data_IF_568257980571
#
_entry.id   IF_568257980571
#
_cell.length_a   1.000
_cell.length_b   1.000
_cell.length_c   1.000
_cell.angle_alpha   90.00
_cell.angle_beta   90.00
_cell.angle_gamma   90.00
#
_symmetry.space_group_name_H-M   'P 1'
#
loop_
_entity.id
_entity.type
_entity.pdbx_description
1 polymer ?
#
# COMPACT_ATOMS: atom_id res chain seq x y z
N UNK A 1 8.23 -15.75 5.57
CA UNK A 1 7.74 -14.99 6.60
C UNK A 1 7.59 -13.96 6.39
N UNK A 2 9.41 -13.06 6.32
CA UNK A 2 9.07 -11.69 6.19
C UNK A 2 8.57 -11.28 4.61
N UNK A 3 8.63 -11.92 3.53
CA UNK A 3 7.70 -11.67 1.99
C UNK A 3 6.11 -11.81 2.42
N UNK A 4 5.47 -12.83 3.20
CA UNK A 4 4.28 -12.89 3.88
C UNK A 4 3.54 -11.46 4.12
N UNK A 5 4.50 -10.89 4.84
CA UNK A 5 4.90 -9.71 5.94
C UNK A 5 4.18 -8.45 4.82
N UNK A 6 5.85 -8.35 3.85
CA UNK A 6 5.43 -7.46 3.29
C UNK A 6 4.41 -7.59 1.92
N UNK A 7 3.38 -8.59 1.61
CA UNK A 7 2.55 -8.64 0.91
C UNK A 7 1.36 -8.52 1.65
N UNK A 8 1.44 -8.65 2.63
CA UNK A 8 0.03 -8.35 3.56
C UNK A 8 0.27 -6.66 3.77
N UNK A 9 1.45 -5.67 3.62
CA UNK A 9 1.78 -4.21 4.13
C UNK A 9 1.18 -3.61 2.78
N UNK A 10 1.56 -3.94 1.60
CA UNK A 10 1.33 -3.76 0.15
C UNK A 10 -0.21 -3.96 -0.15
N UNK A 11 -1.18 -4.86 0.39
CA UNK A 11 -2.33 -5.29 0.23
C UNK A 11 -3.14 -3.82 0.97
N UNK A 12 -2.68 -4.01 2.28
CA UNK A 12 -3.16 -2.74 3.24
C UNK A 12 -3.49 -1.89 2.72
N UNK A 13 -2.40 -0.99 2.27
CA UNK A 13 -1.97 -0.20 1.54
C UNK A 13 -2.87 0.40 0.40
N UNK A 14 -3.10 -0.68 -0.50
CA UNK A 14 -3.78 -0.80 -1.69
C UNK A 14 -5.21 -0.55 -1.00
N UNK A 15 -5.38 -1.31 0.19
CA UNK A 15 -7.32 -1.15 0.24
C UNK A 15 -7.13 0.04 0.71
N UNK A 16 -6.72 0.78 1.49
CA UNK A 16 -6.63 1.81 2.16
C UNK A 16 -6.71 2.99 1.35
N UNK A 17 -5.40 2.96 0.21
CA UNK A 17 -5.85 3.83 -0.82
C UNK A 17 -7.11 4.17 -1.09
N UNK A 18 -7.77 2.95 -1.83
CA UNK A 18 -8.84 2.95 -2.84
C UNK A 18 -10.04 3.10 -1.69
N UNK A 19 -10.14 2.79 -0.46
CA UNK A 19 -11.08 3.39 0.38
C UNK A 19 -10.73 4.75 0.59
N UNK A 20 -9.53 5.67 0.75
CA UNK A 20 -9.48 6.90 0.87
C UNK A 20 -9.61 7.64 -0.05
N UNK A 21 -9.52 7.02 -1.05
CA UNK A 21 -9.91 7.78 -2.64
C UNK A 21 -8.20 8.85 -2.51
N UNK A 22 -7.35 8.35 -1.64
CA UNK A 22 -5.72 9.19 -2.01
C UNK A 22 -4.97 8.69 -1.00
N UNK A 23 -3.58 8.49 -1.70
CA UNK A 23 -1.94 8.09 -0.88
C UNK A 23 -2.40 8.84 0.22
N UNK A 24 -2.37 10.17 0.69
CA UNK A 24 -2.17 11.07 1.67
C UNK A 24 -3.22 10.48 2.59
N UNK A 25 -4.55 10.60 2.45
CA UNK A 25 -5.22 10.22 3.61
C UNK A 25 -4.84 8.60 3.96
N UNK A 26 -4.56 7.79 3.04
CA UNK A 26 -4.04 6.53 3.02
C UNK A 26 -2.43 6.35 4.05
N UNK A 27 -2.03 7.27 3.60
CA UNK A 27 -0.69 7.29 4.53
C UNK A 27 -1.27 8.07 6.48
N UNK A 28 -1.45 8.80 6.08
CA UNK A 28 -2.19 9.28 7.42
C UNK A 28 -2.77 7.92 8.96
N UNK A 29 -3.76 7.39 7.82
CA UNK A 29 -4.73 6.23 8.32
C UNK A 29 -3.50 4.94 8.96
N UNK A 30 -2.57 4.68 7.88
CA UNK A 30 -1.21 3.93 8.35
C UNK A 30 -0.28 4.09 9.15
N UNK A 31 -0.31 5.74 9.57
CA UNK A 31 0.70 6.31 10.06
C UNK A 31 2.26 6.09 9.31
N UNK A 32 2.31 6.03 8.05
CA UNK A 32 3.38 6.51 7.31
C UNK A 32 2.68 7.80 6.23
N UNK A 33 4.21 7.63 5.63
CA UNK A 33 4.25 8.89 4.21
C UNK A 33 3.28 8.29 2.97
N UNK A 34 2.98 8.56 1.93
CA UNK A 34 2.59 8.74 0.83
C UNK A 34 3.02 8.21 -0.17
N UNK A 35 4.58 8.69 -0.08
CA UNK A 35 5.75 7.84 -0.90
C UNK A 35 5.81 6.24 -0.90
N UNK A 36 5.84 5.84 0.92
CA UNK A 36 5.52 4.76 1.03
C UNK A 36 4.08 4.34 0.56
N UNK A 37 2.99 4.58 0.94
CA UNK A 37 1.78 4.20 0.03
C UNK A 37 2.48 3.05 -0.94
N UNK A 38 3.26 4.96 -2.27
CA UNK A 38 2.85 4.55 -3.55
C UNK A 38 3.91 3.62 -4.10
N UNK A 39 4.75 3.19 -3.13
CA UNK A 39 5.67 2.18 -3.67
C UNK A 39 5.54 0.78 -2.79
N UNK A 40 4.46 0.71 -2.19
CA UNK A 40 4.00 -0.57 -1.52
C UNK A 40 2.67 -1.07 -2.70
N UNK A 41 2.05 0.03 -3.31
CA UNK A 41 0.91 -0.04 -4.19
C UNK A 41 1.54 -0.82 -5.26
N UNK A 42 2.84 0.30 -6.01
CA UNK A 42 3.25 -0.52 -7.21
C UNK A 42 3.91 -1.37 -7.06
N UNK A 43 4.45 -1.95 -6.06
CA UNK A 43 5.20 -3.14 -5.75
C UNK A 43 3.99 -4.36 -5.73
N UNK A 44 2.85 -3.75 -5.55
CA UNK A 44 1.66 -4.73 -5.47
C UNK A 44 1.07 -5.11 -7.23
N UNK A 45 0.58 -3.86 -7.65
CA UNK A 45 0.89 -3.88 -8.65
C UNK A 45 1.37 -4.78 -9.89
N UNK A 46 2.73 -5.18 -9.75
CA UNK A 46 4.00 -5.37 -10.42
C UNK A 46 3.68 -7.03 -9.87
N UNK A 47 3.59 -7.26 -8.93
CA UNK A 47 3.04 -8.88 -8.17
C UNK A 47 1.92 -9.31 -9.20
N UNK A 48 1.44 -8.46 -9.48
CA UNK A 48 -0.47 -8.57 -9.84
C UNK A 48 -0.41 -8.78 -11.68
N UNK A 49 0.90 -8.50 -12.16
CA UNK A 49 1.15 -8.14 -13.27
C UNK A 49 0.11 -7.02 -14.20
N UNK A 50 -0.09 -6.07 -13.38
CA UNK A 50 -0.97 -5.12 -13.47
C UNK A 50 -0.37 -3.73 -14.12
#
# INVERSE_FOLDING_TARGET
>A
MLSVLNQLSELIAFVESVEANSFSAAARALGTTPSTISKRVAKLEDRLGV
#
